data_IF_260945088859
#
_entry.id   IF_260945088859
#
_cell.length_a   1.000
_cell.length_b   1.000
_cell.length_c   1.000
_cell.angle_alpha   90.00
_cell.angle_beta   90.00
_cell.angle_gamma   90.00
#
_symmetry.space_group_name_H-M   'P 1'
#
loop_
_entity.id
_entity.type
_entity.pdbx_description
1 polymer ?
#
# COMPACT_ATOMS: atom_id res chain seq x y z
N UNK A 1 -29.04 -11.69 2.34
CA UNK A 1 -28.80 -12.66 2.98
C UNK A 1 -26.65 -12.35 3.33
N UNK A 2 -27.07 -12.47 4.65
CA UNK A 2 -25.18 -11.60 5.16
C UNK A 2 -24.42 -12.75 4.84
N UNK A 3 -23.57 -12.53 3.56
CA UNK A 3 -22.29 -13.46 3.23
C UNK A 3 -21.46 -13.28 4.23
N UNK A 4 -21.03 -15.04 5.03
CA UNK A 4 -19.92 -15.00 5.75
C UNK A 4 -18.83 -14.30 5.44
N UNK A 5 -17.61 -13.88 6.35
CA UNK A 5 -16.62 -12.82 6.28
C UNK A 5 -15.42 -13.84 7.22
N UNK A 6 -14.73 -14.51 6.04
CA UNK A 6 -13.96 -15.88 7.01
C UNK A 6 -13.17 -15.68 7.05
N UNK A 7 -12.82 -14.24 6.70
CA UNK A 7 -11.18 -13.56 7.31
C UNK A 7 -11.22 -12.63 8.10
N UNK A 8 -10.52 -12.56 9.20
CA UNK A 8 -10.33 -11.80 10.18
C UNK A 8 -8.94 -11.22 10.59
N UNK A 9 -9.51 -9.92 10.87
CA UNK A 9 -7.97 -9.44 11.18
C UNK A 9 -7.70 -9.68 12.72
N UNK A 10 -6.64 -9.78 12.95
CA UNK A 10 -6.01 -10.79 14.60
C UNK A 10 -5.47 -9.34 15.63
N UNK A 11 -5.67 -7.74 14.61
CA UNK A 11 -5.45 -7.01 15.61
C UNK A 11 -6.59 -5.80 15.91
N UNK A 12 -7.64 -6.05 15.10
CA UNK A 12 -9.13 -5.44 15.20
C UNK A 12 -10.25 -6.17 14.99
N UNK A 13 -11.44 -5.47 15.35
CA UNK A 13 -12.59 -6.50 14.70
C UNK A 13 -13.41 -6.15 13.34
N UNK A 14 -12.06 -6.11 12.41
CA UNK A 14 -12.62 -5.88 10.64
C UNK A 14 -12.43 -7.19 10.45
N UNK A 15 -13.39 -7.52 9.43
CA UNK A 15 -13.99 -8.43 8.65
C UNK A 15 -13.80 -8.54 7.20
N UNK A 16 -13.65 -9.53 6.39
CA UNK A 16 -13.86 -9.19 5.36
C UNK A 16 -13.99 -10.76 4.37
N UNK A 17 -14.47 -10.37 3.15
CA UNK A 17 -14.82 -11.46 2.54
C UNK A 17 -13.73 -12.40 1.58
N UNK A 18 -12.43 -11.73 1.13
CA UNK A 18 -11.78 -12.44 0.93
C UNK A 18 -10.07 -11.93 2.00
N UNK A 19 -9.01 -12.65 1.48
CA UNK A 19 -7.78 -12.96 2.13
C UNK A 19 -7.40 -11.69 2.19
N UNK A 20 -6.93 -11.49 1.00
CA UNK A 20 -6.58 -10.31 0.04
C UNK A 20 -6.95 -8.86 0.98
N UNK A 21 -8.07 -8.59 1.14
CA UNK A 21 -8.61 -7.33 2.08
C UNK A 21 -8.23 -7.18 3.43
N UNK A 22 -8.16 -8.60 4.35
CA UNK A 22 -7.49 -8.72 5.16
C UNK A 22 -6.01 -8.21 5.09
N UNK A 23 -5.12 -9.01 3.93
CA UNK A 23 -4.11 -8.41 4.37
C UNK A 23 -3.97 -6.92 3.51
N UNK A 24 -4.68 -6.27 3.02
CA UNK A 24 -4.51 -4.80 2.84
C UNK A 24 -4.71 -4.27 4.01
N UNK A 25 -5.71 -4.63 4.58
CA UNK A 25 -6.26 -3.93 6.33
C UNK A 25 -4.85 -3.76 7.00
N UNK A 26 -4.03 -4.78 7.18
CA UNK A 26 -3.21 -5.12 7.77
C UNK A 26 -2.15 -4.03 7.78
N UNK A 27 -2.18 -3.70 6.51
CA UNK A 27 -1.25 -2.72 6.40
C UNK A 27 -1.52 -1.01 7.04
N UNK A 28 -3.35 -0.88 7.60
CA UNK A 28 -3.44 0.13 8.26
C UNK A 28 -2.67 -0.10 9.98
N UNK A 29 -2.98 -1.19 10.24
CA UNK A 29 -1.80 -1.27 11.35
C UNK A 29 -0.41 -1.33 11.67
N UNK A 30 0.69 -1.16 10.24
CA UNK A 30 1.40 -1.00 10.43
C UNK A 30 1.73 0.72 9.59
N UNK A 31 2.58 1.15 10.38
CA UNK A 31 2.60 2.79 9.80
C UNK A 31 3.76 2.61 8.86
N UNK A 32 4.00 1.52 8.11
CA UNK A 32 5.31 1.85 6.72
C UNK A 32 4.31 2.43 5.81
N UNK A 33 5.00 3.41 5.45
CA UNK A 33 4.57 3.95 4.14
C UNK A 33 5.66 4.00 3.41
N UNK A 34 5.82 2.79 2.61
CA UNK A 34 6.95 2.05 2.05
C UNK A 34 7.21 2.68 0.55
N UNK A 35 5.64 3.46 0.00
CA UNK A 35 5.56 3.43 -0.81
C UNK A 35 6.01 5.62 -1.03
N UNK A 36 7.50 6.07 -1.53
CA UNK A 36 7.63 7.18 -1.65
C UNK A 36 7.56 8.13 -2.99
N UNK A 37 7.77 9.84 -3.25
CA UNK A 37 7.40 10.51 -4.11
C UNK A 37 8.99 10.70 -4.25
N UNK A 38 9.43 10.50 -5.73
CA UNK A 38 11.09 10.05 -5.71
C UNK A 38 11.52 12.07 -6.11
N UNK A 39 10.44 12.85 -5.73
CA UNK A 39 10.88 14.41 -6.06
C UNK A 39 10.29 15.11 -5.07
N UNK A 40 9.50 14.43 -3.33
CA UNK A 40 9.31 15.64 -2.72
C UNK A 40 9.52 14.04 -1.15
N UNK A 41 9.20 14.92 -0.02
CA UNK A 41 8.98 13.64 0.81
C UNK A 41 7.93 13.39 1.06
N UNK A 42 7.08 13.05 0.00
CA UNK A 42 5.29 12.13 0.40
C UNK A 42 5.87 11.25 0.13
N UNK A 43 5.21 10.02 1.31
CA UNK A 43 5.29 8.92 1.24
C UNK A 43 3.49 8.38 1.60
N UNK A 44 3.13 7.40 1.05
CA UNK A 44 1.93 6.57 1.59
C UNK A 44 2.45 4.95 1.68
N UNK A 45 1.12 4.60 2.52
CA UNK A 45 1.07 3.01 2.66
C UNK A 45 0.39 2.51 1.45
N UNK A 46 0.07 3.16 0.23
CA UNK A 46 -0.56 3.00 -1.03
C UNK A 46 -0.23 3.30 -1.99
N UNK A 47 0.51 2.44 -3.32
CA UNK A 47 0.94 3.11 -4.49
C UNK A 47 -0.11 4.27 -5.06
N UNK A 48 -0.97 3.75 -5.14
CA UNK A 48 -2.24 4.42 -5.71
C UNK A 48 -2.37 6.15 -5.69
N UNK A 49 -2.21 6.03 -4.33
CA UNK A 49 -1.94 7.39 -3.40
C UNK A 49 -0.78 8.67 -4.08
N UNK A 50 0.07 7.53 -4.28
CA UNK A 50 1.61 8.37 -4.29
C UNK A 50 1.71 8.97 -6.17
N UNK A 51 0.98 7.92 -6.91
CA UNK A 51 0.63 8.32 -8.13
C UNK A 51 -0.63 9.03 -8.32
N UNK A 52 -1.22 9.46 -7.45
CA UNK A 52 -2.26 10.58 -7.39
C UNK A 52 -1.53 11.80 -6.78
N UNK A 53 -0.39 11.90 -6.08
CA UNK A 53 0.23 12.86 -5.87
C UNK A 53 1.64 13.52 -7.18
N UNK A 54 1.88 12.59 -7.43
CA UNK A 54 2.85 12.51 -8.75
C UNK A 54 2.49 13.37 -9.63
N UNK A 55 1.01 13.61 -10.06
CA UNK A 55 0.27 14.46 -11.25
C UNK A 55 -0.04 15.83 -10.69
N UNK A 56 0.26 16.18 -9.33
CA UNK A 56 0.34 17.33 -8.78
C UNK A 56 1.86 17.74 -8.54
N UNK A 57 2.55 16.99 -8.03
CA UNK A 57 3.78 17.15 -7.74
C UNK A 57 4.96 17.40 -8.77
N UNK A 58 4.30 17.00 -9.80
CA UNK A 58 5.40 16.93 -11.18
C UNK A 58 6.60 15.82 -11.38
N UNK A 59 6.32 14.75 -10.51
CA UNK A 59 6.56 13.84 -10.22
C UNK A 59 6.33 12.41 -11.47
N UNK A 60 6.69 11.95 -11.72
CA UNK A 60 6.33 11.04 -13.08
C UNK A 60 5.10 10.11 -13.13
N UNK A 61 5.14 9.20 -13.94
CA UNK A 61 4.47 7.86 -13.78
C UNK A 61 4.68 7.12 -12.99
N UNK A 62 3.36 6.03 -12.84
CA UNK A 62 3.34 4.92 -11.73
C UNK A 62 4.72 4.11 -11.66
N UNK A 63 5.89 4.32 -12.64
CA UNK A 63 7.04 3.54 -12.70
C UNK A 63 8.21 4.44 -11.63
N UNK A 64 7.63 5.48 -11.31
CA UNK A 64 9.16 6.75 -10.99
C UNK A 64 8.55 6.32 -9.55
N UNK A 65 7.78 5.66 -8.73
CA UNK A 65 7.27 5.72 -6.90
C UNK A 65 8.21 4.78 -7.03
N UNK A 66 8.86 5.34 -5.37
CA UNK A 66 10.07 4.43 -5.00
C UNK A 66 8.99 3.32 -3.76
N UNK A 67 9.45 2.30 -4.08
CA UNK A 67 9.15 1.37 -2.82
C UNK A 67 10.21 0.76 -2.21
N UNK A 68 9.70 0.77 -1.16
CA UNK A 68 11.12 0.65 -0.02
C UNK A 68 10.88 -0.93 0.94
N UNK A 69 9.77 -1.43 -0.01
CA UNK A 69 9.14 -3.02 0.60
C UNK A 69 10.17 -3.86 -0.62
N UNK A 70 10.47 -3.37 -1.54
CA UNK A 70 11.56 -4.14 -2.53
C UNK A 70 12.98 -4.27 -2.22
N UNK A 71 13.71 -4.60 -1.07
CA UNK A 71 14.66 -5.32 -1.10
C UNK A 71 15.32 -5.79 -2.37
N UNK A 72 16.06 -5.30 -3.33
CA UNK A 72 16.55 -5.60 -4.54
C UNK A 72 16.89 -6.91 -4.98
N UNK A 73 15.99 -8.14 -6.15
CA UNK A 73 16.26 -8.73 -6.42
C UNK A 73 16.62 -7.76 -7.90
N UNK A 74 17.86 -7.79 -8.46
CA UNK A 74 18.53 -7.34 -9.61
C UNK A 74 20.06 -8.06 -9.31
N UNK A 75 20.54 -9.26 -8.86
CA UNK A 75 21.98 -9.74 -9.25
C UNK A 75 21.69 -9.46 -11.17
N UNK A 76 22.98 -9.48 -11.86
CA UNK A 76 23.83 -8.85 -12.82
C UNK A 76 24.12 -7.55 -12.43
#
# INVERSE_FOLDING_TARGET
>A
EELPLPYKCTMCNYHARWPSEVTQHMKNHSDSKPYLCPRCEYRSKWKWDVVKHLKRCGGGGINDVIDTTKSRSRDT
#
